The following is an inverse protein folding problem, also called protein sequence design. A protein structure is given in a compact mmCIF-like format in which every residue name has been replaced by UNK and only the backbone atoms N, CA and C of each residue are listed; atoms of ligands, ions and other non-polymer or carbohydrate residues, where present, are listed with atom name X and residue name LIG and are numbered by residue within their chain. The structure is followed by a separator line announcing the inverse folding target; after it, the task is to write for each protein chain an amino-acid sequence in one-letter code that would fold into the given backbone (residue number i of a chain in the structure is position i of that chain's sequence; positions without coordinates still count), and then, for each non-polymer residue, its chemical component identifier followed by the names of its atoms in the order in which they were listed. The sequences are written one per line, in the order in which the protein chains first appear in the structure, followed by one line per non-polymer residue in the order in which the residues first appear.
data_IF_386979113133
#
_entry.id   IF_386979113133
#
_cell.length_a   1.000
_cell.length_b   1.000
_cell.length_c   1.000
_cell.angle_alpha   90.00
_cell.angle_beta   90.00
_cell.angle_gamma   90.00
#
_symmetry.space_group_name_H-M   'P 1'
#
loop_
_entity.id
_entity.type
_entity.pdbx_description
1 polymer ?
#
# COMPACT_ATOMS: atom_id res chain seq x y z
N UNK A 1 12.61 9.64 17.70
CA UNK A 1 12.99 8.98 16.58
C UNK A 1 14.06 8.80 17.14
N UNK A 2 14.63 7.45 17.65
CA UNK A 2 16.16 6.68 17.89
C UNK A 2 16.66 6.76 15.96
N UNK A 3 18.20 7.14 16.14
CA UNK A 3 18.57 7.12 14.71
C UNK A 3 18.98 5.81 14.53
N UNK A 4 19.35 5.05 13.77
CA UNK A 4 19.99 3.78 13.90
C UNK A 4 21.37 3.87 14.73
N UNK A 5 21.86 3.06 15.43
CA UNK A 5 23.24 3.23 16.16
C UNK A 5 24.22 3.47 14.94
N UNK A 6 24.61 2.56 14.15
CA UNK A 6 25.51 2.45 12.60
C UNK A 6 25.76 4.28 12.52
N UNK A 7 24.50 4.55 12.00
CA UNK A 7 24.32 5.64 11.09
C UNK A 7 25.62 7.13 12.25
N UNK A 8 25.11 6.91 13.63
CA UNK A 8 26.01 8.10 14.24
C UNK A 8 27.26 7.46 14.22
N UNK A 9 27.80 6.47 14.34
CA UNK A 9 29.80 6.12 14.27
C UNK A 9 30.03 6.11 13.17
N UNK A 10 29.19 6.08 11.98
CA UNK A 10 29.64 6.23 10.07
C UNK A 10 29.77 7.99 10.80
N UNK A 11 28.50 8.62 10.76
CA UNK A 11 28.86 10.32 10.70
C UNK A 11 29.78 11.00 11.41
N UNK A 12 30.31 10.35 13.11
CA UNK A 12 31.32 10.68 13.49
C UNK A 12 32.67 10.24 13.02
N UNK A 13 32.64 8.95 12.45
CA UNK A 13 33.87 8.59 11.27
C UNK A 13 33.66 9.44 10.29
N UNK A 14 33.47 9.80 9.32
CA UNK A 14 33.26 11.11 8.50
C UNK A 14 33.92 12.14 8.86
N UNK A 15 33.10 12.42 9.61
CA UNK A 15 33.29 13.86 10.36
C UNK A 15 35.12 14.31 10.63
N UNK A 16 35.74 13.07 11.57
CA UNK A 16 37.05 13.26 12.20
C UNK A 16 37.93 12.96 10.63
N UNK A 17 37.23 12.29 9.33
CA UNK A 17 38.25 12.37 8.62
C UNK A 17 38.13 13.41 7.43
N UNK A 18 36.90 14.35 7.79
CA UNK A 18 36.78 15.61 6.97
C UNK A 18 37.95 16.40 7.66
N UNK A 19 37.43 16.85 8.92
CA UNK A 19 38.42 17.49 9.90
C UNK A 19 40.01 17.24 9.53
N UNK A 20 40.59 16.08 9.54
CA UNK A 20 42.25 15.70 9.31
C UNK A 20 42.17 16.26 8.10
N UNK A 21 41.36 15.84 6.67
CA UNK A 21 41.56 16.02 5.06
C UNK A 21 41.88 17.64 4.98
N UNK A 22 40.96 18.53 5.73
CA UNK A 22 40.60 19.63 5.50
C UNK A 22 42.27 20.25 6.41
N UNK A 23 42.41 20.04 7.60
CA UNK A 23 43.56 20.43 8.22
C UNK A 23 44.69 20.55 8.08
N UNK A 24 45.03 19.11 6.90
CA UNK A 24 45.92 18.79 6.52
C UNK A 24 46.00 19.55 4.72
N UNK A 25 45.38 20.22 4.72
CA UNK A 25 44.96 21.00 3.61
C UNK A 25 44.76 20.49 2.02
N UNK A 26 44.17 19.31 2.19
CA UNK A 26 43.62 18.20 1.15
C UNK A 26 42.15 18.52 0.73
N UNK A 27 42.09 19.87 0.48
CA UNK A 27 40.26 20.42 0.24
C UNK A 27 39.78 19.35 -0.17
N UNK A 28 40.35 19.38 -2.01
CA UNK A 28 39.60 18.74 -2.71
C UNK A 28 39.20 16.99 -2.94
N UNK A 29 40.06 16.46 -2.30
CA UNK A 29 40.07 15.48 -1.20
C UNK A 29 38.74 15.02 0.33
N UNK A 30 38.72 16.03 0.74
CA UNK A 30 37.79 16.49 1.79
C UNK A 30 36.49 16.26 0.65
N UNK A 31 36.40 17.37 -0.21
CA UNK A 31 34.62 17.60 -1.42
C UNK A 31 34.84 16.34 -1.83
N UNK A 32 35.37 15.23 -2.12
CA UNK A 32 35.22 13.92 -2.65
C UNK A 32 34.85 12.95 -1.92
N UNK A 33 35.27 13.02 -0.73
CA UNK A 33 34.75 12.16 0.50
C UNK A 33 32.92 12.68 0.89
N UNK A 34 32.96 13.93 1.08
CA UNK A 34 31.86 14.77 1.07
C UNK A 34 30.40 14.13 -0.27
N UNK A 35 31.04 13.89 -1.17
CA UNK A 35 30.29 13.54 -2.61
C UNK A 35 29.75 11.93 -2.58
N UNK A 36 31.31 11.51 -2.20
CA UNK A 36 30.93 10.16 -2.20
C UNK A 36 30.22 9.58 -1.49
N UNK A 37 30.41 10.13 0.47
CA UNK A 37 29.69 9.91 1.11
C UNK A 37 27.68 10.26 0.86
N UNK A 38 27.80 11.23 0.39
CA UNK A 38 25.90 11.70 0.03
C UNK A 38 25.74 10.62 -1.41
N UNK A 39 26.76 9.76 -1.93
CA UNK A 39 26.29 9.02 -2.88
C UNK A 39 25.73 7.65 -2.07
N UNK A 40 26.44 7.22 -0.95
CA UNK A 40 26.40 6.20 -0.57
C UNK A 40 25.17 5.67 0.39
N UNK A 41 25.31 7.00 0.65
CA UNK A 41 24.23 7.66 1.58
C UNK A 41 22.55 6.87 0.56
N UNK A 42 22.69 7.87 -0.59
CA UNK A 42 21.24 7.83 -1.21
C UNK A 42 21.04 6.55 -1.88
N UNK A 43 22.45 5.55 -2.00
CA UNK A 43 22.42 4.26 -2.15
C UNK A 43 21.28 3.42 -1.56
N UNK A 44 22.15 3.40 -0.55
CA UNK A 44 22.02 2.49 1.35
C UNK A 44 21.47 2.60 1.76
N UNK A 45 20.91 3.81 2.34
CA UNK A 45 20.43 4.50 3.60
C UNK A 45 19.20 5.56 3.60
N UNK A 46 19.05 5.58 2.27
CA UNK A 46 17.89 6.82 1.87
C UNK A 46 16.16 6.06 2.41
N UNK A 47 15.93 4.29 2.69
CA UNK A 47 14.88 4.16 3.44
C UNK A 47 14.46 4.34 3.98
N UNK A 48 13.28 4.87 4.15
CA UNK A 48 12.52 5.57 5.46
C UNK A 48 11.99 4.41 5.95
N UNK A 49 12.77 3.65 6.82
CA UNK A 49 12.17 2.27 7.97
C UNK A 49 12.45 2.89 9.35
N UNK A 50 11.46 3.42 10.27
CA UNK A 50 11.84 3.48 11.16
C UNK A 50 11.57 3.07 12.64
N UNK A 51 11.61 1.26 12.16
CA UNK A 51 11.77 0.85 13.83
C UNK A 51 12.80 -0.84 13.16
N UNK A 52 13.22 -1.35 14.43
CA UNK A 52 14.40 -1.99 14.54
C UNK A 52 13.91 -3.36 13.35
N UNK A 53 14.26 -3.62 12.58
CA UNK A 53 14.46 -4.65 11.53
C UNK A 53 14.87 -5.97 12.19
N UNK A 54 15.94 -5.95 13.14
CA UNK A 54 16.84 -7.00 13.89
C UNK A 54 15.66 -7.80 15.12
N UNK A 55 14.63 -7.29 15.46
CA UNK A 55 13.50 -7.40 16.07
C UNK A 55 12.94 -8.71 15.12
N UNK A 56 12.28 -9.61 16.18
CA UNK A 56 11.17 -10.31 15.77
C UNK A 56 9.80 -9.86 15.08
N UNK A 57 9.13 -10.13 14.25
CA UNK A 57 7.85 -9.89 14.18
C UNK A 57 6.91 -10.68 14.91
N UNK A 58 5.72 -10.03 16.21
CA UNK A 58 5.24 -10.84 16.72
C UNK A 58 3.81 -10.55 16.47
N UNK A 59 3.45 -10.68 15.61
CA UNK A 59 1.82 -11.04 15.41
C UNK A 59 0.96 -11.95 15.59
N UNK A 60 0.16 -11.81 15.78
CA UNK A 60 -0.91 -13.03 16.30
C UNK A 60 -2.26 -13.52 15.21
N UNK A 61 -2.35 -14.61 15.07
CA UNK A 61 -3.24 -14.84 13.97
C UNK A 61 -4.66 -15.60 14.31
N UNK A 62 -5.86 -14.85 15.18
CA UNK A 62 -6.75 -15.46 15.64
C UNK A 62 -7.81 -15.90 14.78
N UNK A 63 -8.22 -17.02 14.94
CA UNK A 63 -8.98 -17.64 13.90
C UNK A 63 -8.38 -18.24 13.23
N UNK A 64 -6.93 -18.44 12.91
CA UNK A 64 -5.79 -19.46 12.23
C UNK A 64 -5.80 -20.14 12.18
N UNK A 65 -5.98 -21.45 10.94
CA UNK A 65 -5.35 -22.93 11.24
C UNK A 65 -3.72 -22.73 11.65
N UNK A 66 -2.87 -23.52 12.44
CA UNK A 66 -2.12 -23.43 12.35
C UNK A 66 -1.43 -24.90 12.37
N UNK A 67 -0.59 -25.12 11.61
CA UNK A 67 0.56 -26.53 11.65
C UNK A 67 2.14 -26.32 11.39
N UNK A 68 2.70 -26.88 12.21
CA UNK A 68 4.31 -27.13 12.26
C UNK A 68 4.87 -27.58 11.18
N UNK A 69 5.58 -27.03 10.46
CA UNK A 69 6.50 -27.46 8.86
C UNK A 69 7.92 -27.51 9.01
N UNK A 70 8.31 -28.96 8.58
CA UNK A 70 9.43 -29.15 8.49
C UNK A 70 10.45 -28.77 7.01
N UNK A 71 11.21 -27.74 6.75
CA UNK A 71 12.04 -26.98 5.61
C UNK A 71 13.29 -28.38 5.61
N UNK A 72 13.25 -29.12 4.28
CA UNK A 72 14.31 -30.36 4.55
C UNK A 72 15.03 -29.93 2.93
N UNK A 73 16.17 -29.91 2.86
CA UNK A 73 16.34 -28.99 1.63
C UNK A 73 16.17 -28.19 0.91
N UNK A 74 15.51 -27.00 1.63
CA UNK A 74 15.00 -26.24 1.28
C UNK A 74 13.31 -26.33 0.83
N UNK A 75 12.80 -27.79 0.48
CA UNK A 75 11.56 -28.14 0.39
C UNK A 75 10.78 -28.42 1.71
N UNK A 76 9.31 -27.33 1.12
CA UNK A 76 8.51 -27.54 2.04
C UNK A 76 7.04 -28.54 1.38
N UNK A 77 6.84 -29.22 2.38
CA UNK A 77 5.74 -30.15 2.01
C UNK A 77 4.45 -29.81 2.69
N UNK A 78 3.31 -29.57 1.96
CA UNK A 78 2.59 -28.58 2.29
C UNK A 78 1.34 -29.93 2.81
N UNK A 79 -0.04 -29.73 4.07
CA UNK A 79 -0.82 -30.93 3.92
C UNK A 79 -1.20 -30.88 3.28
N UNK A 80 -2.12 -31.63 2.78
CA UNK A 80 -3.55 -31.68 1.55
C UNK A 80 -4.59 -31.19 1.74
N UNK A 81 -4.91 -30.70 2.72
CA UNK A 81 -5.93 -29.69 3.14
C UNK A 81 -5.88 -28.68 2.52
N UNK A 82 -4.70 -27.98 2.74
CA UNK A 82 -4.56 -26.32 2.24
C UNK A 82 -4.08 -26.30 0.77
N UNK A 83 -3.97 -27.63 -0.15
CA UNK A 83 -3.77 -27.71 -2.16
C UNK A 83 -5.19 -26.82 -2.09
N UNK A 84 -5.50 -25.87 -2.34
CA UNK A 84 -6.81 -24.95 -2.98
C UNK A 84 -6.76 -24.02 -2.94
N UNK A 85 -7.77 -22.99 -3.73
CA UNK A 85 -7.41 -21.80 -3.63
C UNK A 85 -8.48 -21.03 -2.20
N UNK A 86 -9.16 -21.90 -1.29
CA UNK A 86 -9.71 -21.76 -0.32
C UNK A 86 -9.51 -20.50 0.87
N UNK A 87 -7.73 -20.90 1.15
CA UNK A 87 -7.06 -20.68 2.62
C UNK A 87 -6.39 -19.60 2.07
N UNK A 88 -5.85 -18.53 2.27
CA UNK A 88 -4.41 -17.18 2.70
C UNK A 88 -3.76 -18.42 3.96
N UNK A 89 -2.06 -18.68 3.04
CA UNK A 89 -1.07 -19.40 3.23
C UNK A 89 -0.42 -18.35 3.73
N UNK A 90 0.36 -18.51 4.94
CA UNK A 90 1.50 -17.88 5.27
C UNK A 90 2.30 -18.54 5.98
N UNK A 91 3.93 -18.68 5.80
CA UNK A 91 5.00 -19.19 6.46
C UNK A 91 5.69 -18.14 7.46
N UNK A 92 4.85 -18.90 9.23
CA UNK A 92 6.40 -17.83 9.97
C UNK A 92 7.67 -18.92 9.85
N UNK A 93 8.92 -17.94 9.65
CA UNK A 93 10.11 -18.08 10.13
C UNK A 93 10.86 -17.29 9.91
N UNK A 94 12.21 -17.93 10.96
CA UNK A 94 13.58 -16.81 11.23
C UNK A 94 14.13 -16.43 10.16
N UNK A 95 14.31 -15.65 9.74
CA UNK A 95 15.16 -15.02 8.57
C UNK A 95 16.76 -14.29 9.62
N UNK A 96 17.36 -14.26 9.09
CA UNK A 96 18.75 -13.36 9.26
C UNK A 96 19.99 -12.96 7.98
N UNK A 97 19.93 -11.70 7.75
CA UNK A 97 20.48 -11.48 6.31
C UNK A 97 21.79 -11.72 6.96
N UNK A 98 22.86 -11.96 5.22
CA UNK A 98 23.88 -12.21 5.40
C UNK A 98 24.71 -10.69 5.34
N UNK A 99 26.18 -11.26 4.86
CA UNK A 99 27.00 -9.41 5.47
C UNK A 99 26.59 -8.72 4.00
N UNK A 100 25.89 -9.44 2.90
CA UNK A 100 25.96 -9.10 1.52
C UNK A 100 24.16 -8.23 2.08
N UNK A 101 23.33 -9.17 2.87
CA UNK A 101 21.83 -8.26 3.17
C UNK A 101 21.98 -6.89 3.75
N UNK A 102 23.08 -6.53 4.13
CA UNK A 102 22.95 -4.92 4.84
C UNK A 102 23.10 -4.13 3.66
N UNK A 103 23.34 -4.45 2.41
CA UNK A 103 24.01 -3.52 1.19
C UNK A 103 22.65 -3.64 0.55
N UNK A 104 22.03 -5.04 -0.11
CA UNK A 104 21.44 -5.41 -1.07
C UNK A 104 20.35 -5.74 -0.60
N UNK A 105 18.73 -5.65 -0.92
CA UNK A 105 17.59 -6.36 -0.45
C UNK A 105 17.62 -7.67 -0.26
N UNK A 106 17.18 -8.25 1.18
CA UNK A 106 17.05 -9.55 1.28
C UNK A 106 15.78 -9.99 0.67
N UNK A 107 15.73 -11.13 0.29
CA UNK A 107 14.43 -11.61 -0.47
C UNK A 107 14.19 -13.62 -0.23
N UNK A 108 13.26 -14.17 -0.62
CA UNK A 108 13.21 -15.09 -0.52
C UNK A 108 12.14 -15.69 -2.07
N UNK A 109 12.63 -16.37 -2.61
CA UNK A 109 12.29 -17.25 -3.85
C UNK A 109 11.39 -18.09 -3.42
N UNK A 110 9.90 -18.21 -3.99
CA UNK A 110 9.70 -19.77 -3.71
C UNK A 110 9.33 -20.08 -5.02
N UNK A 111 9.42 -21.22 -5.24
CA UNK A 111 9.47 -21.86 -6.66
C UNK A 111 8.71 -23.21 -5.90
N UNK A 112 7.39 -23.28 -7.31
CA UNK A 112 6.09 -24.40 -7.21
C UNK A 112 6.47 -25.16 -8.51
N UNK A 113 5.64 -26.49 -8.18
CA UNK A 113 6.15 -27.53 -9.23
C UNK A 113 6.00 -26.87 -10.89
N UNK A 114 4.82 -26.05 -11.06
CA UNK A 114 4.55 -25.62 -12.30
C UNK A 114 5.45 -24.31 -12.67
N UNK A 115 6.66 -24.20 -11.71
CA UNK A 115 7.46 -23.22 -12.14
C UNK A 115 7.02 -21.39 -12.29
N UNK A 116 5.56 -21.54 -11.59
CA UNK A 116 5.71 -20.03 -10.62
C UNK A 116 6.57 -19.80 -10.15
N UNK A 117 7.27 -18.83 -9.79
CA UNK A 117 8.74 -18.56 -9.59
C UNK A 117 7.61 -16.87 -8.70
N UNK A 118 7.57 -16.62 -7.58
CA UNK A 118 7.35 -15.46 -6.58
C UNK A 118 8.99 -15.22 -5.75
N UNK A 119 9.00 -13.65 -5.64
CA UNK A 119 10.11 -13.42 -4.16
C UNK A 119 9.04 -12.52 -3.48
N UNK A 120 9.82 -12.78 -2.05
CA UNK A 120 8.97 -11.85 -1.33
C UNK A 120 10.26 -11.04 -0.69
N UNK A 121 10.19 -9.84 -0.52
CA UNK A 121 11.32 -8.85 -0.04
C UNK A 121 11.28 -8.48 1.14
N UNK A 122 12.34 -8.40 1.85
CA UNK A 122 12.10 -7.96 3.50
C UNK A 122 13.46 -6.87 3.77
N UNK A 123 13.27 -6.30 4.71
CA UNK A 123 13.80 -5.42 5.07
C UNK A 123 15.57 -5.27 5.10
N UNK A 124 16.26 -4.76 4.93
CA UNK A 124 17.86 -4.76 4.97
C UNK A 124 18.46 -4.69 6.17
N UNK A 125 19.64 -5.93 6.45
CA UNK A 125 19.73 -5.99 7.48
C UNK A 125 18.76 -6.62 8.55
N UNK A 126 17.37 -7.43 7.87
CA UNK A 126 16.30 -7.89 8.76
C UNK A 126 16.61 -9.14 9.74
N UNK A 127 16.64 -9.66 10.96
CA UNK A 127 16.71 -10.44 11.38
C UNK A 127 15.29 -11.10 12.55
N UNK A 128 15.45 -12.09 12.47
CA UNK A 128 14.11 -12.78 13.61
C UNK A 128 13.02 -12.98 12.50
N UNK A 129 12.03 -12.89 13.28
CA UNK A 129 10.86 -14.02 12.53
C UNK A 129 10.06 -12.68 11.71
N UNK A 130 9.44 -13.52 10.78
CA UNK A 130 9.02 -12.94 9.50
C UNK A 130 8.30 -13.77 9.06
N UNK A 131 6.87 -13.51 8.27
CA UNK A 131 5.98 -13.80 7.84
C UNK A 131 5.84 -13.87 6.12
N UNK A 132 6.24 -14.68 5.55
CA UNK A 132 6.05 -15.13 3.95
C UNK A 132 5.15 -15.67 3.31
N UNK A 133 4.59 -15.07 2.82
CA UNK A 133 3.79 -15.03 1.84
C UNK A 133 3.40 -16.55 1.00
N UNK A 134 2.97 -17.60 0.79
CA UNK A 134 3.09 -18.64 0.18
C UNK A 134 1.79 -19.20 -0.40
N UNK A 135 0.71 -18.41 -0.51
CA UNK A 135 -0.89 -18.44 -1.26
C UNK A 135 -0.66 -18.83 -2.34
N UNK A 136 -0.03 -18.25 -3.48
CA UNK A 136 0.27 -18.69 -4.64
C UNK A 136 1.06 -19.45 -5.30
N UNK A 137 1.89 -19.72 -4.34
CA UNK A 137 2.25 -21.14 -4.94
C UNK A 137 1.69 -22.46 -5.25
N UNK A 138 1.12 -22.32 -4.81
CA UNK A 138 -0.28 -23.99 -4.82
C UNK A 138 -1.54 -23.76 -5.36
N UNK A 139 -1.52 -22.80 -5.85
CA UNK A 139 -2.49 -21.81 -6.77
C UNK A 139 -3.20 -23.10 -8.25
N UNK A 140 -2.12 -24.01 -8.82
CA UNK A 140 -2.42 -25.04 -9.49
C UNK A 140 -2.83 -26.55 -9.04
N UNK A 141 -3.20 -25.92 -7.48
CA UNK A 141 -3.72 -27.49 -6.63
C UNK A 141 -3.28 -29.35 -6.76
N UNK A 142 -1.87 -28.86 -7.64
CA UNK A 142 -1.26 -30.40 -8.40
C UNK A 142 0.09 -30.62 -7.02
N UNK A 143 0.53 -29.36 -6.84
CA UNK A 143 2.11 -29.16 -6.41
C UNK A 143 2.03 -29.57 -4.53
N UNK A 144 2.41 -30.69 -3.83
CA UNK A 144 2.24 -30.77 -2.66
C UNK A 144 3.81 -29.97 -2.15
N UNK A 145 4.59 -29.93 -3.00
CA UNK A 145 5.73 -29.27 -2.33
C UNK A 145 6.34 -28.09 -3.31
N UNK A 146 6.55 -27.04 -2.47
CA UNK A 146 7.31 -25.74 -2.39
C UNK A 146 8.94 -25.66 -2.45
N UNK A 147 9.97 -24.73 -3.25
CA UNK A 147 11.26 -24.76 -2.87
C UNK A 147 11.44 -23.33 -2.46
N UNK A 148 12.34 -23.11 -1.24
CA UNK A 148 12.14 -22.19 -0.71
C UNK A 148 14.35 -21.54 -0.91
N UNK A 149 14.57 -20.72 -2.11
CA UNK A 149 15.76 -20.49 -1.93
C UNK A 149 16.00 -18.79 -1.70
N UNK A 150 17.10 -18.46 -0.63
CA UNK A 150 17.35 -17.05 0.03
C UNK A 150 18.23 -16.52 -0.46
N UNK A 151 18.47 -15.50 -0.93
CA UNK A 151 19.35 -14.57 -1.52
C UNK A 151 19.45 -13.37 -0.41
N UNK A 152 20.36 -12.89 0.15
CA UNK A 152 20.94 -11.80 0.72
C UNK A 152 20.77 -12.31 2.13
N UNK A 153 20.23 -13.40 2.62
CA UNK A 153 19.80 -13.90 3.70
C UNK A 153 19.71 -15.36 3.69
N UNK A 154 19.69 -16.24 4.98
CA UNK A 154 19.74 -17.27 5.79
C UNK A 154 18.43 -17.38 6.70
N UNK A 155 17.84 -18.90 6.08
CA UNK A 155 16.53 -19.34 7.09
C UNK A 155 16.91 -20.32 7.90
N UNK A 156 16.66 -20.31 9.36
CA UNK A 156 16.68 -21.15 10.13
C UNK A 156 15.05 -21.99 10.35
N UNK A 157 15.44 -23.90 9.25
CA UNK A 157 14.90 -24.55 9.01
C UNK A 157 14.01 -24.86 9.91
N UNK A 158 14.73 -25.27 11.31
CA UNK A 158 13.99 -25.64 12.12
C UNK A 158 12.51 -25.36 12.91
N UNK A 159 12.32 -23.98 12.69
CA UNK A 159 11.32 -23.39 13.28
C UNK A 159 10.34 -22.51 12.05
N UNK A 160 9.71 -23.10 11.92
CA UNK A 160 9.03 -22.73 10.63
C UNK A 160 7.22 -23.70 10.57
N UNK A 161 6.51 -22.33 11.22
CA UNK A 161 5.03 -22.85 11.22
C UNK A 161 4.06 -22.13 10.01
N UNK A 162 3.10 -22.96 9.64
CA UNK A 162 2.25 -22.68 8.67
C UNK A 162 1.03 -22.14 9.52
N UNK A 163 0.48 -20.57 8.84
CA UNK A 163 -0.71 -20.24 8.82
C UNK A 163 -1.75 -19.91 8.10
N UNK A 164 -3.36 -20.78 8.30
CA UNK A 164 -4.04 -20.99 7.05
C UNK A 164 -5.04 -19.99 7.80
N UNK A 165 -5.46 -19.27 7.11
CA UNK A 165 -7.22 -18.59 7.08
C UNK A 165 -7.80 -19.11 6.15
N UNK A 166 -8.92 -19.34 6.04
CA UNK A 166 -9.95 -19.74 5.02
C UNK A 166 -10.66 -18.35 4.42
N UNK A 167 -10.36 -17.91 3.39
CA UNK A 167 -10.79 -16.67 2.53
C UNK A 167 -12.42 -16.73 2.65
N UNK A 168 -12.78 -16.08 2.78
CA UNK A 168 -14.37 -15.29 2.45
C UNK A 168 -14.70 -15.62 0.63
N UNK A 169 -15.75 -15.75 0.28
CA UNK A 169 -16.46 -15.78 -0.59
C UNK A 169 -16.54 -14.25 -1.59
N UNK A 170 -15.38 -14.35 -2.31
CA UNK A 170 -16.07 -13.39 -3.10
C UNK A 170 -16.36 -13.21 -4.39
N UNK A 171 -16.87 -14.59 -4.99
CA UNK A 171 -17.21 -14.78 -6.16
C UNK A 171 -18.58 -14.45 -6.28
N UNK A 172 -18.98 -13.93 -7.38
CA UNK A 172 -20.38 -13.70 -7.65
C UNK A 172 -21.09 -12.36 -6.16
N UNK A 173 -20.08 -11.81 -5.45
CA UNK A 173 -20.18 -10.64 -4.88
C UNK A 173 -20.06 -9.12 -5.12
N UNK A 174 -21.52 -8.12 -4.70
CA UNK A 174 -21.47 -6.98 -5.37
C UNK A 174 -20.26 -5.81 -4.09
N UNK A 175 -19.10 -5.65 -4.68
CA UNK A 175 -18.08 -5.21 -3.70
C UNK A 175 -18.12 -3.72 -4.16
N UNK A 176 -18.60 -2.58 -2.67
CA UNK A 176 -17.90 -1.21 -2.90
C UNK A 176 -16.74 -1.42 -2.01
N UNK A 177 -16.05 -0.56 -3.11
CA UNK A 177 -15.14 0.28 -2.77
C UNK A 177 -14.84 1.85 -1.66
N UNK A 178 -14.63 2.18 -0.83
CA UNK A 178 -14.41 3.30 -0.32
C UNK A 178 -12.50 3.60 -0.23
N UNK A 179 -13.02 4.87 -1.40
CA UNK A 179 -11.83 5.57 -2.09
C UNK A 179 -11.51 6.74 -0.91
N UNK A 180 -10.33 6.87 0.50
CA UNK A 180 -10.75 8.42 1.08
C UNK A 180 -10.24 9.47 0.07
N UNK A 181 -9.01 8.65 -0.91
CA UNK A 181 -8.68 9.89 -1.82
C UNK A 181 -8.41 9.58 -3.47
N UNK A 182 -8.61 10.33 -4.15
CA UNK A 182 -8.38 9.76 -5.51
C UNK A 182 -7.31 8.88 -6.12
N UNK A 183 -7.26 7.52 -5.84
CA UNK A 183 -6.18 6.41 -6.38
C UNK A 183 -6.02 5.70 -5.35
N UNK A 184 -6.25 5.28 -4.14
CA UNK A 184 -6.82 4.73 -2.90
C UNK A 184 -7.28 3.55 -4.05
N UNK A 185 -8.83 3.34 -4.37
CA UNK A 185 -8.85 1.94 -5.23
C UNK A 185 -8.30 1.22 -5.53
N UNK A 186 -7.92 2.05 -6.54
CA UNK A 186 -6.40 1.68 -7.68
C UNK A 186 -5.52 1.15 -6.80
N UNK A 187 -5.10 1.78 -5.85
CA UNK A 187 -4.00 1.31 -4.94
C UNK A 187 -4.41 -0.13 -4.06
N UNK A 188 -5.42 -0.09 -3.52
CA UNK A 188 -5.30 -1.39 -2.60
C UNK A 188 -6.15 -2.37 -3.80
N UNK A 189 -7.28 -2.14 -4.36
CA UNK A 189 -8.39 -3.11 -5.03
C UNK A 189 -8.47 -3.43 -6.49
N UNK A 190 -7.34 -2.69 -7.52
CA UNK A 190 -7.78 -2.34 -8.92
C UNK A 190 -8.18 -3.77 -9.29
N UNK A 191 -7.02 -5.03 -9.22
CA UNK A 191 -7.31 -6.59 -9.34
C UNK A 191 -8.59 -7.35 -9.22
N UNK A 192 -9.06 -6.98 -7.43
CA UNK A 192 -10.49 -7.37 -6.99
C UNK A 192 -11.37 -6.73 -7.91
N UNK A 193 -11.30 -4.97 -7.62
CA UNK A 193 -12.95 -4.52 -8.35
C UNK A 193 -12.74 -5.22 -9.80
N UNK A 194 -11.72 -4.79 -10.66
CA UNK A 194 -11.84 -4.90 -11.88
C UNK A 194 -12.48 -6.55 -12.23
N UNK A 195 -12.17 -7.60 -11.45
CA UNK A 195 -12.77 -8.83 -11.58
C UNK A 195 -14.45 -9.42 -10.88
N UNK A 196 -14.78 -8.27 -10.23
CA UNK A 196 -16.08 -8.31 -9.28
C UNK A 196 -17.39 -7.08 -10.29
N UNK A 197 -18.94 -7.59 -9.47
CA UNK A 197 -19.45 -6.32 -9.70
C UNK A 197 -18.98 -4.97 -8.50
N UNK A 198 -18.56 -4.09 -8.78
CA UNK A 198 -17.98 -3.64 -8.53
C UNK A 198 -18.66 -1.74 -8.19
N UNK A 199 -18.34 -1.29 -7.24
CA UNK A 199 -18.91 0.07 -7.14
C UNK A 199 -17.85 1.37 -6.45
N UNK A 200 -17.42 2.00 -6.92
CA UNK A 200 -16.56 3.41 -6.14
C UNK A 200 -16.48 4.11 -5.65
N UNK A 201 -16.44 4.27 -4.10
CA UNK A 201 -16.74 6.03 -3.69
C UNK A 201 -15.99 6.35 -3.41
N UNK A 202 -15.34 7.97 -4.14
CA UNK A 202 -14.53 8.55 -3.34
C UNK A 202 -14.64 9.79 -2.64
N UNK A 203 -14.45 9.68 -1.45
CA UNK A 203 -14.73 10.63 -0.40
C UNK A 203 -14.40 11.48 -0.25
N UNK A 204 -13.08 12.21 -0.41
CA UNK A 204 -12.54 13.32 -0.38
C UNK A 204 -12.10 13.55 -1.98
N UNK A 205 -11.59 14.95 -1.95
CA UNK A 205 -11.51 15.35 -3.73
C UNK A 205 -9.77 15.25 -3.91
N UNK A 206 -8.54 15.16 -2.68
CA UNK A 206 -7.61 14.82 -2.42
C UNK A 206 -6.62 16.14 -3.42
N UNK A 207 -7.12 17.30 -2.50
CA UNK A 207 -7.15 18.61 -3.62
C UNK A 207 -5.58 19.35 -2.60
N UNK A 208 -5.08 19.23 -1.49
CA UNK A 208 -4.17 19.53 -1.03
C UNK A 208 -3.19 19.02 -1.62
N UNK A 209 -1.97 20.10 -1.33
CA UNK A 209 -0.34 19.63 -2.23
C UNK A 209 -0.64 20.26 -3.44
N UNK A 210 -0.98 21.52 -3.51
CA UNK A 210 -1.17 22.02 -5.06
C UNK A 210 -0.61 22.68 -5.88
N UNK A 211 0.95 22.95 -5.16
CA UNK A 211 2.09 23.42 -5.41
C UNK A 211 2.36 23.40 -7.03
N UNK A 212 2.53 22.93 -7.31
CA UNK A 212 2.84 22.40 -8.98
C UNK A 212 1.70 22.70 -9.92
N UNK A 213 0.42 23.33 -9.20
CA UNK A 213 -0.60 23.72 -10.10
C UNK A 213 -0.72 25.11 -9.98
N UNK A 214 -0.33 26.01 -8.74
CA UNK A 214 0.16 27.31 -8.62
C UNK A 214 0.41 27.99 -9.97
N UNK A 215 1.68 27.33 -10.59
CA UNK A 215 2.02 28.32 -12.21
C UNK A 215 1.10 28.12 -12.97
N UNK A 216 0.04 26.99 -13.11
CA UNK A 216 -1.53 26.53 -14.36
C UNK A 216 -2.23 28.27 -14.74
N UNK A 217 -2.14 27.53 -12.81
CA UNK A 217 -3.75 28.46 -12.12
C UNK A 217 -3.10 30.65 -12.47
N UNK A 218 -2.00 30.68 -12.57
CA UNK A 218 -1.45 32.14 -12.64
C UNK A 218 -2.41 33.08 -11.71
N UNK A 219 -2.90 32.84 -10.68
CA UNK A 219 -3.91 33.64 -9.65
C UNK A 219 -4.80 33.68 -10.19
N UNK A 220 -5.35 32.83 -11.35
CA UNK A 220 -6.60 33.20 -12.14
C UNK A 220 -7.75 32.47 -11.42
N UNK A 221 -7.48 31.33 -10.57
CA UNK A 221 -7.85 30.13 -9.36
C UNK A 221 -7.35 29.47 -8.70
N UNK A 222 -8.14 29.16 -7.72
CA UNK A 222 -7.00 28.69 -6.60
C UNK A 222 -6.10 27.06 -7.15
N UNK A 223 -5.13 26.86 -6.69
CA UNK A 223 -4.83 25.29 -7.25
C UNK A 223 -5.18 24.53 -6.75
N UNK A 224 -5.88 24.47 -5.90
CA UNK A 224 -6.16 23.25 -5.24
C UNK A 224 -7.94 23.30 -5.86
N UNK A 225 -8.44 23.89 -6.32
CA UNK A 225 -9.93 23.61 -7.21
C UNK A 225 -9.12 22.75 -8.57
N UNK A 226 -7.99 22.85 -8.90
CA UNK A 226 -7.32 22.63 -10.75
C UNK A 226 -7.39 21.29 -10.30
N UNK A 227 -6.66 21.08 -9.11
CA UNK A 227 -6.00 19.78 -8.41
C UNK A 227 -7.06 19.02 -8.32
N UNK A 228 -8.11 19.17 -7.56
CA UNK A 228 -9.33 18.12 -6.98
C UNK A 228 -10.15 18.06 -8.04
N UNK A 229 -10.55 19.21 -8.77
CA UNK A 229 -11.01 18.95 -10.08
C UNK A 229 -10.72 17.51 -11.00
N UNK A 230 -9.49 18.23 -11.40
CA UNK A 230 -8.82 16.55 -12.51
C UNK A 230 -8.51 15.60 -11.40
N UNK A 231 -8.47 15.44 -10.04
CA UNK A 231 -8.40 14.22 -9.62
C UNK A 231 -9.61 13.24 -8.82
N UNK A 232 -10.70 14.38 -9.53
CA UNK A 232 -12.09 13.92 -8.89
C UNK A 232 -12.85 13.22 -10.59
N UNK A 233 -12.09 14.01 -11.98
CA UNK A 233 -12.30 13.59 -12.99
C UNK A 233 -11.27 11.81 -13.59
N UNK A 234 -9.92 12.03 -12.60
CA UNK A 234 -9.47 10.56 -12.81
C UNK A 234 -10.57 9.50 -12.14
N UNK A 235 -10.76 9.81 -10.64
CA UNK A 235 -11.51 8.40 -10.11
C UNK A 235 -12.45 8.33 -10.81
N UNK A 236 -13.07 8.57 -11.40
CA UNK A 236 -13.91 8.37 -12.51
C UNK A 236 -14.31 7.57 -13.61
N UNK A 237 -13.14 8.37 -14.10
CA UNK A 237 -12.76 7.72 -15.58
C UNK A 237 -11.55 6.35 -15.74
N UNK A 238 -10.53 6.68 -14.30
CA UNK A 238 -10.03 5.26 -14.34
C UNK A 238 -10.84 4.19 -14.13
N UNK A 239 -11.38 3.84 -13.54
CA UNK A 239 -12.49 2.77 -13.42
C UNK A 239 -13.10 2.32 -14.43
N UNK A 240 -12.51 2.52 -15.45
CA UNK A 240 -13.66 2.42 -17.06
C UNK A 240 -12.59 1.59 -17.97
N UNK A 241 -11.48 2.00 -17.05
CA UNK A 241 -10.27 0.93 -17.60
C UNK A 241 -10.24 -0.58 -17.13
N UNK A 242 -10.84 -0.40 -16.28
CA UNK A 242 -11.35 -1.85 -15.59
C UNK A 242 -12.41 -2.46 -16.00
N UNK A 243 -13.04 -1.75 -17.10
CA UNK A 243 -14.40 -2.19 -17.39
C UNK A 243 -15.76 -1.85 -16.35
N UNK A 244 -15.02 -1.03 -16.06
CA UNK A 244 -16.75 -0.73 -15.17
C UNK A 244 -17.22 0.26 -15.96
N UNK A 245 -18.40 0.64 -15.62
CA UNK A 245 -19.32 2.09 -16.11
C UNK A 245 -19.08 3.61 -15.34
N UNK A 246 -19.07 4.23 -16.08
CA UNK A 246 -19.68 5.72 -15.74
C UNK A 246 -20.53 5.58 -14.25
N UNK A 247 -20.90 4.85 -14.29
CA UNK A 247 -22.03 5.06 -13.04
C UNK A 247 -21.81 4.04 -12.19
N UNK A 248 -20.31 2.97 -12.17
CA UNK A 248 -19.98 2.38 -11.15
C UNK A 248 -19.13 3.39 -10.17
N UNK A 249 -19.11 4.40 -10.17
CA UNK A 249 -18.38 5.27 -9.11
C UNK A 249 -18.91 6.76 -8.59
N UNK A 250 -18.79 7.37 -8.25
CA UNK A 250 -19.33 8.36 -7.49
C UNK A 250 -17.96 8.83 -6.74
N UNK A 251 -18.00 10.44 -6.81
CA UNK A 251 -17.15 11.37 -5.62
C UNK A 251 -17.87 12.10 -4.86
N UNK A 252 -18.11 11.76 -3.62
CA UNK A 252 -18.41 12.73 -2.52
C UNK A 252 -17.98 14.18 -2.20
N UNK A 253 -16.83 14.65 -2.74
CA UNK A 253 -15.97 15.78 -2.92
C UNK A 253 -15.97 16.51 -1.85
N UNK A 254 -15.35 15.83 -0.60
CA UNK A 254 -15.67 16.52 0.58
C UNK A 254 -13.97 16.87 0.64
N UNK A 255 -13.82 17.35 1.85
CA UNK A 255 -12.00 18.23 1.43
C UNK A 255 -10.68 17.13 2.37
N UNK A 256 -9.46 17.71 1.72
CA UNK A 256 -8.89 16.72 1.84
C UNK A 256 -8.45 17.20 3.73
N UNK A 257 -7.51 16.02 4.57
CA UNK A 257 -7.50 16.42 6.18
C UNK A 257 -8.85 16.94 6.71
N UNK A 258 -10.36 16.63 6.32
CA UNK A 258 -11.40 17.42 7.23
C UNK A 258 -12.20 16.03 7.86
N UNK A 259 -11.76 14.84 7.45
CA UNK A 259 -13.17 14.23 7.92
C UNK A 259 -12.60 14.07 9.54
N UNK A 260 -11.58 14.19 10.44
CA UNK A 260 -11.77 13.86 11.79
C UNK A 260 -12.24 15.37 12.01
N UNK A 261 -11.99 16.58 11.36
CA UNK A 261 -13.32 17.57 11.99
C UNK A 261 -14.24 17.95 12.15
N UNK A 262 -14.87 16.72 11.01
CA UNK A 262 -16.41 16.55 10.88
C UNK A 262 -17.07 16.06 11.84
N UNK A 263 -16.12 14.86 11.24
CA UNK A 263 -16.57 13.76 12.83
C UNK A 263 -16.29 14.77 14.34
N UNK A 264 -16.14 15.16 15.00
CA UNK A 264 -15.41 15.68 15.84
C UNK A 264 -16.82 16.80 16.47
N UNK A 265 -17.19 17.67 14.75
CA UNK A 265 -18.21 18.39 14.93
C UNK A 265 -19.44 18.18 13.97
N UNK A 266 -20.21 17.25 14.03
CA UNK A 266 -21.05 16.66 13.15
C UNK A 266 -21.65 17.46 12.17
N UNK A 267 -22.39 18.30 12.89
CA UNK A 267 -23.41 19.26 12.35
C UNK A 267 -22.39 20.76 11.77
N UNK A 268 -21.07 20.64 12.41
CA UNK A 268 -20.66 22.14 11.81
C UNK A 268 -20.09 21.78 10.21
N UNK A 269 -20.35 22.58 9.54
CA UNK A 269 -19.93 23.17 8.22
C UNK A 269 -17.98 23.20 8.09
N UNK A 270 -17.59 22.67 7.46
CA UNK A 270 -16.24 22.68 6.98
C UNK A 270 -16.16 23.65 5.71
N UNK A 271 -14.92 24.80 6.06
CA UNK A 271 -14.87 25.22 5.02
C UNK A 271 -13.36 25.77 4.38
N UNK A 272 -12.94 25.82 3.07
CA UNK A 272 -12.41 25.96 2.83
C UNK A 272 -11.45 27.42 1.94
N UNK A 273 -10.67 28.30 1.88
CA UNK A 273 -10.28 29.17 1.74
C UNK A 273 -10.45 29.14 -0.40
N UNK A 274 -10.77 28.30 -0.73
CA UNK A 274 -11.20 27.90 -2.27
C UNK A 274 -12.32 27.36 -2.43
N UNK A 275 -12.94 27.00 -1.11
CA UNK A 275 -14.73 26.77 -1.61
C UNK A 275 -15.46 26.61 -0.02
N UNK A 276 -16.34 26.56 -0.17
CA UNK A 276 -17.55 26.65 1.14
C UNK A 276 -18.44 25.30 0.64
N UNK A 277 -18.63 24.53 -0.32
CA UNK A 277 -18.93 23.37 -1.12
C UNK A 277 -18.39 22.34 -1.55
N UNK A 278 -18.84 21.31 -1.78
CA UNK A 278 -18.08 20.07 -2.07
C UNK A 278 -18.91 20.14 -3.79
N UNK A 279 -19.47 21.07 -4.32
CA UNK A 279 -20.25 20.53 -5.57
C UNK A 279 -18.59 20.83 -6.58
N UNK A 280 -18.00 21.27 -7.01
CA UNK A 280 -16.96 21.47 -7.87
C UNK A 280 -16.11 20.64 -7.90
N UNK A 281 -16.05 19.44 -6.75
CA UNK A 281 -15.83 18.40 -7.14
C UNK A 281 -16.79 16.98 -7.19
N UNK A 282 -17.95 17.18 -7.64
CA UNK A 282 -19.06 16.34 -7.63
C UNK A 282 -19.99 16.48 -9.19
N UNK A 283 -18.99 17.36 -10.04
CA UNK A 283 -18.87 18.12 -11.30
C UNK A 283 -19.27 17.05 -12.43
N UNK A 284 -18.60 15.88 -12.20
CA UNK A 284 -18.39 14.69 -13.18
C UNK A 284 -19.47 13.65 -13.11
N UNK A 285 -19.72 13.38 -11.76
CA UNK A 285 -20.73 12.55 -11.34
C UNK A 285 -22.19 12.30 -12.50
N UNK A 286 -22.22 10.95 -12.77
CA UNK A 286 -23.44 10.20 -13.41
C UNK A 286 -24.55 10.14 -12.44
N UNK A 287 -24.18 9.78 -11.28
CA UNK A 287 -25.20 9.46 -9.95
C UNK A 287 -25.43 10.13 -9.36
N UNK A 288 -26.85 11.15 -9.53
CA UNK A 288 -27.17 12.06 -8.23
C UNK A 288 -27.56 11.58 -7.21
N UNK A 289 -26.38 12.42 -6.14
CA UNK A 289 -27.59 12.41 -4.88
C UNK A 289 -27.82 13.37 -4.13
N UNK A 290 -28.54 13.18 -2.66
CA UNK A 290 -29.85 14.51 -2.57
C UNK A 290 -28.91 15.49 -2.49
N UNK A 291 -27.64 15.00 -1.37
CA UNK A 291 -26.90 16.57 -0.99
C UNK A 291 -26.34 17.41 -2.45
N UNK A 292 -26.39 17.26 -3.62
CA UNK A 292 -25.80 17.72 -4.30
C UNK A 292 -26.71 19.10 -4.59
N UNK A 293 -27.72 18.90 -4.26
CA UNK A 293 -28.83 20.28 -4.21
C UNK A 293 -27.84 21.42 -3.18
N UNK A 294 -27.27 21.37 -2.32
CA UNK A 294 -26.49 21.69 -1.79
C UNK A 294 -25.12 22.09 -1.04
N UNK A 295 -24.46 20.61 -1.40
CA UNK A 295 -22.94 20.29 -1.28
C UNK A 295 -22.40 20.70 -0.09
N UNK A 296 -23.38 20.53 1.35
CA UNK A 296 -22.53 21.23 2.40
C UNK A 296 -21.57 19.78 3.07
N UNK A 297 -20.53 20.72 3.17
CA UNK A 297 -19.24 19.86 3.92
C UNK A 297 -19.81 19.64 5.41
N UNK A 298 -20.41 18.70 5.70
CA UNK A 298 -20.40 18.40 7.25
C UNK A 298 -20.40 16.99 7.06
N UNK A 299 -20.29 16.27 8.35
CA UNK A 299 -20.21 14.92 8.93
C UNK A 299 -21.68 14.50 8.28
N UNK A 300 -23.17 14.72 9.00
CA UNK A 300 -24.02 14.49 8.80
C UNK A 300 -24.33 14.14 7.15
N UNK A 301 -24.13 14.99 6.06
CA UNK A 301 -24.23 15.24 4.98
C UNK A 301 -23.36 13.97 4.56
N UNK A 302 -22.32 13.58 4.93
CA UNK A 302 -21.28 12.66 4.58
C UNK A 302 -21.91 11.48 5.14
N UNK A 303 -22.47 10.98 6.06
CA UNK A 303 -23.08 9.95 5.92
C UNK A 303 -24.36 9.93 5.39
N UNK A 304 -25.31 10.86 5.26
CA UNK A 304 -26.11 10.92 4.57
C UNK A 304 -25.81 9.96 3.15
N UNK A 305 -24.84 10.90 2.29
CA UNK A 305 -24.24 10.56 1.25
C UNK A 305 -24.32 8.41 0.66
N UNK A 306 -23.47 8.06 2.06
CA UNK A 306 -22.34 7.29 1.78
C UNK A 306 -24.29 6.34 1.99
N UNK A 307 -25.11 6.32 2.79
CA UNK A 307 -26.90 6.17 3.30
C UNK A 307 -27.16 5.85 1.82
N UNK A 308 -27.24 6.49 1.05
CA UNK A 308 -27.75 6.47 -0.56
C UNK A 308 -26.68 5.78 -1.30
N UNK A 309 -25.69 5.75 -1.02
CA UNK A 309 -24.48 4.63 -2.23
C UNK A 309 -25.26 3.53 -1.37
N UNK A 310 -25.41 3.05 -0.42
CA UNK A 310 -25.47 1.53 0.28
C UNK A 310 -26.76 1.40 0.02
N UNK A 311 -27.85 1.81 0.06
CA UNK A 311 -28.82 1.90 -0.74
C UNK A 311 -29.52 1.25 -2.05
N UNK A 312 -28.21 1.97 -3.14
CA UNK A 312 -28.37 2.34 -3.81
C UNK A 312 -27.48 0.68 -4.67
N UNK A 313 -26.45 0.65 -4.54
CA UNK A 313 -25.52 -0.45 -4.72
C UNK A 313 -25.87 -1.83 -4.34
N UNK A 314 -26.48 -1.45 -2.76
CA UNK A 314 -26.50 -2.99 -2.11
C UNK A 314 -25.43 -4.17 -1.92
N UNK A 315 -24.05 -3.63 -1.78
CA UNK A 315 -22.74 -4.47 -1.49
C UNK A 315 -22.89 -5.96 -0.82
N UNK A 316 -22.74 -6.54 -0.93
CA UNK A 316 -22.30 -7.93 -0.47
C UNK A 316 -20.99 -7.78 0.73
N UNK A 317 -19.89 -6.71 -0.05
CA UNK A 317 -18.44 -6.77 0.78
C UNK A 317 -18.37 -4.82 0.76
N UNK A 318 -17.67 -4.45 1.50
CA UNK A 318 -17.29 -3.39 1.37
C UNK A 318 -15.63 -3.49 1.85
N UNK A 319 -15.00 -2.79 0.40
CA UNK A 319 -13.62 -2.60 1.04
C UNK A 319 -13.21 -1.46 1.18
N UNK A 320 -12.36 -1.35 2.60
CA UNK A 320 -12.10 0.15 3.33
C UNK A 320 -10.97 0.06 3.92
N UNK A 321 -10.31 1.06 4.20
CA UNK A 321 -9.11 1.14 4.89
C UNK A 321 -9.37 0.38 6.24
N UNK A 322 -8.11 0.07 7.13
CA UNK A 322 -8.38 -0.50 8.07
C UNK A 322 -7.69 0.45 9.17
N UNK A 323 -8.31 0.58 10.17
CA UNK A 323 -9.22 2.07 11.44
C UNK A 323 -7.51 0.99 11.79
N UNK A 324 -6.77 0.52 12.12
CA UNK A 324 -5.33 0.02 13.10
C UNK A 324 -4.37 0.07 12.15
N UNK A 325 -4.24 -0.32 11.18
CA UNK A 325 -2.92 -0.93 10.39
C UNK A 325 -2.61 0.65 9.13
N UNK A 326 -3.78 1.02 9.15
CA UNK A 326 -3.53 2.32 8.34
C UNK A 326 -3.72 3.36 9.15
N UNK A 327 -2.40 4.53 9.05
CA UNK A 327 -2.23 5.41 9.71
C UNK A 327 -2.70 6.85 9.14
N UNK A 328 -3.04 7.10 7.90
CA UNK A 328 -3.90 8.10 7.25
C UNK A 328 -5.08 8.44 8.12
N UNK A 329 -5.45 9.62 8.68
CA UNK A 329 -6.39 9.52 9.59
C UNK A 329 -7.71 10.05 8.70
N UNK A 330 -7.32 10.51 7.19
CA UNK A 330 -9.02 10.34 6.50
C UNK A 330 -9.77 8.97 6.09
N UNK A 331 -7.92 8.05 6.05
CA UNK A 331 -8.49 6.23 5.87
C UNK A 331 -9.36 6.14 6.86
N UNK A 332 -8.93 6.15 7.88
CA UNK A 332 -10.03 6.14 9.29
C UNK A 332 -10.94 6.35 9.75
N UNK A 333 -11.38 7.87 9.36
CA UNK A 333 -12.52 8.40 9.32
C UNK A 333 -13.64 7.94 8.22
N UNK A 334 -13.08 7.76 6.82
CA UNK A 334 -13.48 7.36 5.89
C UNK A 334 -14.12 5.65 6.17
N UNK A 335 -13.93 4.78 6.58
CA UNK A 335 -14.22 3.62 7.63
C UNK A 335 -14.74 3.92 8.37
N UNK A 336 -15.18 4.69 9.10
CA UNK A 336 -15.79 5.43 10.34
C UNK A 336 -16.96 5.73 9.73
N UNK A 337 -17.17 6.67 8.91
CA UNK A 337 -18.59 7.20 8.03
C UNK A 337 -18.95 6.47 7.51
N UNK A 338 -18.38 4.96 6.83
CA UNK A 338 -19.29 4.38 6.05
C UNK A 338 -19.88 2.92 7.02
N UNK A 339 -19.39 2.85 8.26
CA UNK A 339 -20.00 2.01 9.31
C UNK A 339 -21.07 2.48 9.85
N UNK A 340 -21.11 3.94 10.57
CA UNK A 340 -21.95 4.88 10.86
C UNK A 340 -23.30 4.94 9.52
N UNK A 341 -22.97 4.83 8.77
CA UNK A 341 -23.79 4.40 7.22
C UNK A 341 -24.62 3.73 7.74
N UNK A 342 -24.19 2.34 7.67
CA UNK A 342 -24.46 1.13 7.82
C UNK A 342 -25.27 0.77 8.82
N UNK A 343 -25.11 1.27 10.29
CA UNK A 343 -25.47 0.95 11.29
C UNK A 343 -27.05 2.04 11.51
N UNK A 344 -26.86 3.07 10.80
CA UNK A 344 -27.96 3.83 10.97
C UNK A 344 -29.15 3.32 10.03
N UNK A 345 -29.29 2.14 8.74
CA UNK A 345 -29.81 1.99 8.14
C UNK A 345 -29.83 0.43 8.84
N UNK A 346 -29.57 0.09 9.54
CA UNK A 346 -29.82 -0.84 10.39
C UNK A 346 -29.32 -2.58 9.19
N UNK A 347 -28.05 -2.31 8.36
CA UNK A 347 -27.86 -3.11 7.44
C UNK A 347 -26.87 -4.49 8.45
N UNK A 348 -27.36 -5.66 8.21
CA UNK A 348 -26.22 -6.34 8.83
C UNK A 348 -25.74 -7.51 8.30
N UNK A 349 -25.87 -7.90 6.98
CA UNK A 349 -25.33 -8.68 6.09
C UNK A 349 -24.15 -8.36 4.97
N UNK A 350 -23.25 -7.17 5.77
CA UNK A 350 -22.32 -6.77 4.86
C UNK A 350 -20.93 -7.21 5.29
N UNK A 351 -20.29 -7.74 4.67
CA UNK A 351 -18.87 -8.22 5.22
C UNK A 351 -17.57 -7.56 4.94
N UNK A 352 -16.84 -7.00 5.62
CA UNK A 352 -15.72 -5.93 5.30
C UNK A 352 -14.52 -6.39 5.28
N UNK A 353 -13.38 -6.47 4.22
CA UNK A 353 -12.60 -6.34 3.94
C UNK A 353 -11.43 -4.87 4.31
N UNK A 354 -10.10 -5.00 4.88
CA UNK A 354 -9.65 -3.90 5.02
C UNK A 354 -8.62 -3.84 4.10
N UNK A 355 -8.14 -2.80 3.71
CA UNK A 355 -7.11 -2.66 3.50
C UNK A 355 -5.66 -1.43 4.01
N UNK A 356 -4.72 -1.68 3.72
CA UNK A 356 -3.68 -0.26 4.51
C UNK A 356 -2.72 -0.09 3.08
N UNK A 357 -3.10 1.47 2.65
CA UNK A 357 -1.83 2.21 2.01
C UNK A 357 -0.54 2.99 2.56
N UNK A 358 -0.98 3.27 3.66
CA UNK A 358 -0.07 4.08 4.85
C UNK A 358 0.36 2.88 6.13
N UNK A 359 1.56 3.03 6.23
CA UNK A 359 1.75 1.97 7.26
C UNK A 359 2.56 3.12 8.22
N UNK A 360 2.49 3.00 9.26
CA UNK A 360 2.99 3.31 10.80
C UNK A 360 5.10 3.26 10.43
N UNK A 361 5.61 4.64 10.61
CA UNK A 361 7.48 4.12 10.58
C UNK A 361 7.66 3.47 9.31
N UNK A 362 6.82 3.55 8.40
CA UNK A 362 7.82 3.74 7.07
C UNK A 362 6.90 3.68 5.48
N UNK A 363 7.58 4.27 4.74
CA UNK A 363 6.65 4.27 3.43
C UNK A 363 7.09 4.18 2.23
N UNK A 364 7.90 2.65 2.84
CA UNK A 364 8.87 2.08 1.95
C UNK A 364 7.96 0.39 1.58
N UNK A 365 7.61 -0.07 2.64
CA UNK A 365 6.34 -0.80 2.36
C UNK A 365 5.33 -0.99 1.53
N UNK A 366 4.56 -1.93 0.28
CA UNK A 366 5.35 -3.26 0.66
C UNK A 366 7.05 -3.32 -0.15
N UNK A 367 7.68 -4.02 0.28
CA UNK A 367 9.25 -4.43 -0.16
C UNK A 367 9.46 -4.38 -0.80
N UNK A 368 10.86 -4.78 -2.05
CA UNK A 368 11.15 -5.25 -3.34
C UNK A 368 10.59 -4.42 -4.63
N UNK A 369 10.94 -4.85 -5.81
CA UNK A 369 10.48 -4.13 -6.79
C UNK A 369 8.89 -4.18 -7.23
N UNK A 370 8.49 -3.68 -8.16
CA UNK A 370 7.23 -3.79 -8.97
C UNK A 370 7.10 -5.33 -9.06
N UNK A 371 5.79 -6.19 -9.46
CA UNK A 371 5.33 -7.22 -9.44
C UNK A 371 5.91 -8.32 -8.69
N UNK A 372 6.59 -8.46 -7.39
CA UNK A 372 7.05 -9.47 -6.60
C UNK A 372 5.86 -9.45 -5.60
N UNK A 373 5.75 -9.93 -4.75
CA UNK A 373 4.41 -10.55 -3.43
C UNK A 373 4.54 -8.71 -2.69
N UNK A 374 3.15 -8.56 -2.28
CA UNK A 374 3.39 -7.84 -1.09
C UNK A 374 3.57 -8.59 0.42
N UNK A 375 4.23 -8.88 1.03
CA UNK A 375 4.30 -9.03 2.46
C UNK A 375 2.83 -9.08 3.20
N UNK A 376 2.99 -9.16 4.25
CA UNK A 376 2.29 -8.74 5.76
C UNK A 376 2.91 -7.28 6.11
N UNK A 377 2.04 -6.13 6.45
CA UNK A 377 2.99 -4.94 6.98
C UNK A 377 3.96 -5.30 8.17
N UNK A 378 4.72 -4.53 8.33
CA UNK A 378 5.95 -4.54 9.45
C UNK A 378 5.72 -4.09 10.65
N UNK A 379 4.01 -4.83 10.90
CA UNK A 379 3.26 -4.37 12.30
C UNK A 379 3.57 -5.45 13.29
N UNK A 380 3.42 -5.40 14.40
CA UNK A 380 2.89 -5.99 15.81
C UNK A 380 1.40 -5.85 16.27
N UNK A 381 0.60 -6.76 15.51
CA UNK A 381 -0.68 -6.57 15.72
C UNK A 381 -1.41 -7.97 15.17
N UNK A 382 -2.80 -7.94 16.09
CA UNK A 382 -4.03 -8.88 16.11
C UNK A 382 -4.30 -8.87 14.78
N UNK A 383 -4.09 -10.35 13.64
CA UNK A 383 -4.99 -10.74 12.63
C UNK A 383 -6.09 -11.43 13.33
N UNK A 384 -7.11 -11.34 12.94
CA UNK A 384 -8.56 -12.06 13.00
C UNK A 384 -8.94 -12.46 11.54
N UNK A 385 -8.21 -12.11 10.01
CA UNK A 385 -8.50 -12.88 9.04
C UNK A 385 -7.29 -11.92 8.06
N UNK A 386 -7.27 -12.89 7.41
CA UNK A 386 -6.43 -12.62 6.17
C UNK A 386 -6.96 -12.87 4.55
N UNK A 387 -7.23 -12.29 3.76
CA UNK A 387 -7.45 -12.57 2.15
C UNK A 387 -5.62 -11.95 1.47
N UNK A 388 -5.12 -13.06 0.62
CA UNK A 388 -4.43 -12.90 -0.05
C UNK A 388 -4.84 -13.09 -1.80
N UNK A 389 -5.27 -12.30 -2.51
CA UNK A 389 -5.81 -12.00 -4.03
C UNK A 389 -4.55 -12.14 -5.10
N UNK A 390 -4.52 -13.02 -5.60
CA UNK A 390 -3.20 -12.85 -6.57
C UNK A 390 -3.95 -11.97 -8.08
N UNK A 391 -2.80 -11.45 -8.34
CA UNK A 391 -2.60 -10.51 -9.37
C UNK A 391 -1.71 -11.52 -10.83
N UNK A 392 -2.80 -11.85 -11.88
CA UNK A 392 -1.47 -12.15 -12.78
C UNK A 392 -0.79 -11.21 -14.07
N UNK A 393 0.04 -11.10 -14.71
CA UNK A 393 0.63 -10.73 -15.24
C UNK A 393 -0.30 -9.10 -15.89
N UNK A 394 -1.53 -9.49 -16.56
CA UNK A 394 -1.96 -8.52 -17.45
C UNK A 394 -2.87 -7.74 -16.25
N UNK A 395 -3.51 -8.64 -15.17
CA UNK A 395 -3.54 -7.50 -14.28
C UNK A 395 -3.08 -6.80 -13.31
N UNK A 396 -1.33 -6.87 -13.20
CA UNK A 396 -0.65 -5.80 -13.50
C UNK A 396 -0.35 -4.51 -13.73
N UNK A 397 -0.28 -5.07 -15.16
CA UNK A 397 -0.29 -4.44 -16.19
C UNK A 397 -1.38 -3.31 -16.11
N UNK A 398 -2.45 -3.85 -15.98
CA UNK A 398 -3.67 -2.90 -16.25
C UNK A 398 -4.18 -1.84 -15.07
N UNK A 399 -2.71 -2.20 -13.75
CA UNK A 399 -3.15 -1.76 -12.25
C UNK A 399 -2.38 -0.50 -12.46
N UNK A 400 -0.99 -0.92 -13.54
CA UNK A 400 0.10 -0.17 -13.36
C UNK A 400 -0.46 1.18 -14.60
N UNK A 401 -1.43 0.81 -15.89
CA UNK A 401 -1.71 1.74 -16.78
C UNK A 401 -2.78 2.57 -15.64
N UNK A 402 -3.82 2.04 -14.58
CA UNK A 402 -4.78 2.85 -14.25
C UNK A 402 -4.22 3.03 -13.19
N UNK A 403 -3.15 3.42 -12.21
CA UNK A 403 -2.44 4.17 -11.67
C UNK A 403 -1.11 5.38 -12.66
N UNK A 404 -0.84 5.23 -13.80
CA UNK A 404 -0.24 5.80 -14.41
C UNK A 404 -1.29 7.08 -15.51
N UNK A 405 -2.43 6.82 -15.31
CA UNK A 405 -3.78 7.46 -16.16
C UNK A 405 -3.99 8.78 -14.51
N UNK A 406 -3.71 8.51 -13.32
CA UNK A 406 -3.91 9.39 -12.36
C UNK A 406 -3.07 10.44 -12.59
N UNK A 407 -3.96 11.84 -13.38
CA UNK A 407 -2.86 12.61 -13.47
C UNK A 407 -1.81 13.36 -13.15
N UNK A 408 -2.46 13.42 -11.48
CA UNK A 408 -1.32 14.70 -10.62
C UNK A 408 -0.17 14.06 -10.07
N UNK A 409 -0.14 12.67 -10.31
CA UNK A 409 0.85 11.69 -9.95
C UNK A 409 2.09 12.04 -10.97
N UNK A 410 1.60 12.46 -12.40
CA UNK A 410 3.08 12.56 -13.39
C UNK A 410 3.78 13.84 -13.09
N UNK A 411 4.02 14.56 -11.83
CA UNK A 411 4.73 15.56 -11.83
C UNK A 411 6.36 15.21 -12.00
N UNK A 412 6.81 16.31 -12.63
CA UNK A 412 8.16 16.13 -12.42
C UNK A 412 9.38 15.70 -11.99
N UNK A 413 9.80 14.78 -11.71
CA UNK A 413 11.00 14.11 -10.25
C UNK A 413 11.88 15.87 -10.30
N UNK A 414 12.13 15.96 -9.10
CA UNK A 414 13.16 16.38 -8.41
C UNK A 414 14.47 15.74 -9.45
N UNK A 415 15.29 16.31 -9.23
CA UNK A 415 16.70 16.13 -9.72
C UNK A 415 17.35 14.80 -8.46
N UNK A 416 17.20 14.99 -7.28
CA UNK A 416 17.32 14.25 -6.07
C UNK A 416 17.10 12.97 -6.02
N UNK A 417 15.44 13.00 -6.54
CA UNK A 417 15.12 11.68 -6.73
C UNK A 417 15.29 10.60 -7.91
N UNK A 418 15.47 11.61 -9.18
CA UNK A 418 16.37 10.49 -9.92
C UNK A 418 17.76 10.22 -10.20
N UNK A 419 18.89 10.78 -9.19
CA UNK A 419 20.11 10.64 -8.97
C UNK A 419 19.67 9.48 -8.10
N UNK A 420 19.13 9.22 -6.84
CA UNK A 420 19.16 8.61 -5.99
C UNK A 420 18.91 7.04 -6.54
N UNK A 421 17.93 7.11 -7.77
CA UNK A 421 17.40 5.77 -8.44
C UNK A 421 19.26 5.30 -9.27
N UNK A 422 19.65 6.06 -9.61
CA UNK A 422 20.69 5.80 -10.62
C UNK A 422 21.67 5.52 -9.83
N UNK A 423 21.68 5.91 -8.52
CA UNK A 423 22.88 5.30 -7.49
C UNK A 423 22.52 3.71 -6.87
N UNK A 424 21.29 3.59 -6.63
CA UNK A 424 20.66 2.53 -6.06
C UNK A 424 20.54 1.44 -7.12
N UNK A 425 20.21 1.52 -8.51
CA UNK A 425 20.35 0.90 -9.82
C UNK A 425 22.03 0.73 -9.38
N UNK A 426 22.84 1.69 -9.77
CA UNK A 426 24.22 1.22 -10.05
C UNK A 426 25.18 0.35 -8.67
N UNK A 427 24.73 0.71 -7.43
CA UNK A 427 25.67 0.50 -6.48
C UNK A 427 24.58 -0.60 -5.35
N UNK A 428 23.33 -0.41 -5.92
CA UNK A 428 22.44 -1.31 -4.56
C UNK A 428 21.94 -2.54 -5.59
N UNK A 429 21.99 -2.37 -6.63
CA UNK A 429 21.42 -3.72 -7.55
C UNK A 429 20.07 -4.07 -7.30
N UNK A 430 19.13 -2.36 -6.93
CA UNK A 430 17.69 -2.10 -7.34
C UNK A 430 17.32 -2.65 -9.00
N UNK A 431 16.92 -3.11 -9.28
CA UNK A 431 16.59 -3.15 -10.99
C UNK A 431 15.27 -2.08 -10.76
N UNK A 432 15.67 -1.34 -11.84
CA UNK A 432 14.18 -0.68 -12.97
C UNK A 432 13.66 -2.02 -13.00
N UNK A 433 11.96 -2.00 -12.27
CA UNK A 433 11.23 -2.80 -12.95
C UNK A 433 10.51 -2.61 -14.13
N UNK A 434 9.97 -3.44 -14.98
CA UNK A 434 8.87 -3.26 -15.67
C UNK A 434 8.12 -2.09 -15.72
N UNK A 435 7.49 -2.30 -14.53
CA UNK A 435 6.22 -1.03 -14.02
C UNK A 435 7.26 0.33 -13.41
N UNK A 436 8.28 0.47 -14.01
CA UNK A 436 9.13 1.64 -13.13
C UNK A 436 9.84 1.75 -12.29
N UNK A 437 10.44 2.53 -12.10
CA UNK A 437 11.55 2.55 -10.53
C UNK A 437 10.92 3.65 -9.45
N UNK A 438 10.09 3.96 -10.19
CA UNK A 438 9.43 5.09 -9.09
C UNK A 438 9.03 4.32 -7.78
N UNK A 439 8.59 4.99 -6.37
CA UNK A 439 8.33 4.49 -5.11
C UNK A 439 7.08 4.17 -5.58
N UNK A 440 6.32 5.26 -6.34
CA UNK A 440 5.17 4.85 -6.30
C UNK A 440 4.39 2.91 -7.04
N UNK A 441 4.69 3.75 -8.27
CA UNK A 441 4.71 1.56 -9.07
C UNK A 441 5.06 0.39 -8.29
N UNK A 442 6.31 0.98 -7.88
CA UNK A 442 7.01 0.15 -7.05
C UNK A 442 6.56 -0.72 -5.53
N UNK A 443 5.85 0.44 -5.08
CA UNK A 443 4.68 -0.18 -4.00
C UNK A 443 3.90 -1.48 -4.54
N UNK A 444 2.60 -0.45 -5.53
CA UNK A 444 1.69 -0.62 -5.57
C UNK A 444 1.13 -1.51 -6.78
N UNK A 445 2.26 -1.56 -8.04
CA UNK A 445 1.60 -2.93 -8.37
C UNK A 445 2.38 -4.19 -8.06
N UNK A 446 2.30 -4.82 -7.05
CA UNK A 446 1.68 -6.07 -6.66
C UNK A 446 1.78 -7.66 -7.25
N UNK A 447 1.95 -8.16 -7.09
CA UNK A 447 1.81 -9.57 -7.87
C UNK A 447 0.23 -10.09 -6.67
N UNK A 448 -0.14 -9.61 -6.10
CA UNK A 448 -1.13 -9.72 -4.85
C UNK A 448 -1.53 -8.57 -4.48
N UNK A 449 -2.67 -8.41 -3.76
CA UNK A 449 -3.40 -7.13 -3.06
C UNK A 449 -3.70 -8.14 -2.32
N UNK A 450 -3.54 -7.30 -0.53
CA UNK A 450 -3.90 -7.93 0.85
C UNK A 450 -4.89 -7.52 1.26
N UNK A 451 -5.82 -7.82 2.08
CA UNK A 451 -7.03 -7.70 2.89
C UNK A 451 -7.07 -8.05 4.20
N UNK A 452 -7.77 -7.43 5.37
CA UNK A 452 -7.97 -7.85 6.45
C UNK A 452 -9.49 -8.28 6.87
N UNK A 453 -9.89 -8.83 7.72
CA UNK A 453 -10.84 -9.12 7.71
C UNK A 453 -10.88 -9.87 9.26
N UNK A 454 -12.38 -9.17 9.94
CA UNK A 454 -12.86 -10.32 11.12
C UNK A 454 -13.51 -11.30 10.74
N UNK A 455 -13.51 -12.45 11.43
CA UNK A 455 -14.43 -13.70 10.84
C UNK A 455 -15.28 -13.90 11.84
#
# INVERSE_FOLDING_TARGET
MKKKPYTAFAAIGLLITLSLLVISGFYLSALLALVLAYILKEAFWADHIHYDVSKDQTSTFNGAETCDISIKNNNIELPEKYLNDKYTLLLELTIKSTLSGYLFDPYLSIQSAAKHLHSQYFERGAKGKRYLNITHSIADQASKKITLDSFHCSLNSNDAKLIAYKKPELKSKKILVISPHPDDAEIAAFGTYSNSESFIVTVSAGEKEADDFARLTAGHTAPELIKGKLRAHDSLMVPLWAGKSVAGAVNLGYFDDSLKQMFENKSEVVERSYSDTTLPFRAFNTVKLTSDEHGTANWQTLVSDLKEVLLLFKPDIIITPDQVIDHHIDHQYSTTAVKEAQEQLELTDIQYLYYANHIINTDHWPFGPAGTLASLPPLNTEYSGIVSIPLNPVQQINKHCALEMMHDLRSSKKVKIKMRYFFQELLARRPVPFFGAESYYRKNVKSNEIFFFNQ
#
